data_IF_507877698134
#
_entry.id   IF_507877698134
#
_cell.length_a   1.000
_cell.length_b   1.000
_cell.length_c   1.000
_cell.angle_alpha   90.00
_cell.angle_beta   90.00
_cell.angle_gamma   90.00
#
_symmetry.space_group_name_H-M   'P 1'
#
loop_
_entity.id
_entity.type
_entity.pdbx_description
1 polymer ?
#
# COMPACT_ATOMS: atom_id res chain seq x y z
N UNK A 1 1.51 20.60 29.65
CA UNK A 1 1.40 18.95 28.79
C UNK A 1 0.80 19.39 27.42
N UNK A 2 1.19 18.94 26.19
CA UNK A 2 0.79 18.67 25.46
C UNK A 2 0.59 17.23 24.68
N UNK A 3 -1.00 16.99 24.14
CA UNK A 3 -1.24 15.92 23.40
C UNK A 3 -0.58 15.53 22.25
N UNK A 4 0.40 14.62 21.74
CA UNK A 4 0.79 14.17 20.60
C UNK A 4 0.22 12.75 20.06
N UNK A 5 -0.18 12.87 18.77
CA UNK A 5 -0.25 11.34 18.09
C UNK A 5 0.71 10.85 16.80
N UNK A 6 1.79 10.45 17.26
CA UNK A 6 2.85 10.34 16.24
C UNK A 6 2.65 8.91 15.61
N UNK A 7 2.46 9.27 14.18
CA UNK A 7 2.30 8.09 13.50
C UNK A 7 3.39 7.55 12.52
N UNK A 8 3.83 6.84 12.09
CA UNK A 8 5.56 6.62 10.99
C UNK A 8 4.47 5.55 9.60
N UNK A 9 5.30 5.97 8.50
CA UNK A 9 4.61 5.22 7.04
C UNK A 9 4.42 3.86 7.44
N UNK A 10 3.40 2.71 7.44
CA UNK A 10 3.44 1.65 7.13
C UNK A 10 3.99 0.97 6.34
N UNK A 11 4.80 -0.09 6.83
CA UNK A 11 5.45 -0.47 5.87
C UNK A 11 4.79 -2.08 4.95
N UNK A 12 4.83 -2.40 3.69
CA UNK A 12 4.14 -3.40 3.30
C UNK A 12 4.62 -4.12 3.81
N UNK A 13 3.58 -5.52 3.91
CA UNK A 13 4.39 -7.01 4.37
C UNK A 13 4.86 -7.68 3.15
N UNK A 14 5.21 -7.25 2.34
CA UNK A 14 5.60 -8.09 1.65
C UNK A 14 7.23 -8.59 1.95
N UNK A 15 7.88 -8.34 2.68
CA UNK A 15 9.02 -8.77 2.81
C UNK A 15 9.58 -7.94 4.67
N UNK A 16 10.79 -8.64 4.35
CA UNK A 16 11.81 -7.77 5.49
C UNK A 16 11.85 -6.19 5.59
N UNK A 17 12.00 -5.75 6.27
CA UNK A 17 12.24 -4.44 5.97
C UNK A 17 13.29 -4.10 6.47
N UNK A 18 13.99 -3.74 5.08
CA UNK A 18 15.29 -2.77 4.84
C UNK A 18 16.04 -1.33 5.54
N UNK A 19 16.95 -1.10 5.42
CA UNK A 19 17.27 -0.03 6.09
C UNK A 19 16.47 1.27 5.83
N UNK A 20 16.14 1.51 4.49
CA UNK A 20 15.67 2.82 4.70
C UNK A 20 14.24 2.84 4.85
N UNK A 21 13.03 1.41 5.41
CA UNK A 21 12.37 1.73 6.20
C UNK A 21 12.17 2.46 7.27
N UNK A 22 13.20 1.80 8.06
CA UNK A 22 13.62 2.52 9.29
C UNK A 22 14.35 3.66 9.38
N UNK A 23 15.47 4.41 9.23
CA UNK A 23 15.95 5.75 8.62
C UNK A 23 14.86 6.79 7.93
N UNK A 24 14.26 5.87 7.16
CA UNK A 24 13.25 7.25 6.19
C UNK A 24 12.09 7.14 7.04
N UNK A 25 11.10 6.85 8.19
CA UNK A 25 10.11 6.91 8.26
C UNK A 25 10.41 6.28 10.38
N UNK A 26 10.17 5.56 10.30
CA UNK A 26 10.44 4.40 11.76
C UNK A 26 11.46 5.22 12.57
N UNK A 27 12.51 5.54 12.70
CA UNK A 27 13.78 6.24 13.62
C UNK A 27 13.06 7.31 13.58
N UNK A 28 13.18 8.24 12.48
CA UNK A 28 12.84 9.61 12.87
C UNK A 28 11.45 9.69 13.89
N UNK A 29 10.56 8.74 13.75
CA UNK A 29 9.06 9.52 14.31
C UNK A 29 9.39 8.93 15.81
N UNK A 30 10.19 7.67 15.96
CA UNK A 30 10.53 7.16 17.23
C UNK A 30 11.35 8.39 18.17
N UNK A 31 12.41 8.85 17.40
CA UNK A 31 13.09 10.00 17.97
C UNK A 31 12.10 11.17 18.23
N UNK A 32 11.40 11.60 17.32
CA UNK A 32 10.44 12.46 17.79
C UNK A 32 9.46 12.08 19.48
N UNK A 33 9.40 11.25 19.00
CA UNK A 33 8.52 10.68 20.30
C UNK A 33 8.81 10.58 21.34
N UNK A 34 10.52 9.54 21.71
CA UNK A 34 11.02 10.24 22.84
C UNK A 34 11.29 11.34 23.19
N UNK A 35 11.54 12.38 22.47
CA UNK A 35 11.47 14.05 22.75
C UNK A 35 10.76 14.41 23.24
N UNK A 36 9.65 14.34 22.57
CA UNK A 36 8.44 14.53 23.12
C UNK A 36 8.08 14.24 24.33
N UNK A 37 7.87 12.95 24.98
CA UNK A 37 8.08 11.97 26.41
C UNK A 37 9.06 13.22 27.24
N UNK A 38 10.01 13.49 26.91
CA UNK A 38 11.06 13.42 27.79
C UNK A 38 11.18 15.34 28.12
N UNK A 39 10.15 15.96 27.37
CA UNK A 39 9.72 17.42 27.31
C UNK A 39 8.69 17.46 28.13
N UNK A 40 7.75 16.09 28.82
CA UNK A 40 6.91 15.58 29.62
C UNK A 40 5.35 15.75 29.20
N UNK A 41 5.48 15.93 27.63
CA UNK A 41 4.40 15.86 26.75
C UNK A 41 3.62 13.92 27.17
N UNK A 42 2.16 14.54 26.86
CA UNK A 42 1.68 12.99 26.51
C UNK A 42 1.55 12.40 25.26
N UNK A 43 2.26 11.29 24.54
CA UNK A 43 2.46 10.54 23.30
C UNK A 43 1.88 9.68 22.94
N UNK A 44 1.42 9.39 22.44
CA UNK A 44 0.56 8.06 21.80
C UNK A 44 0.91 7.77 20.24
N UNK A 45 2.30 7.22 20.35
CA UNK A 45 3.24 6.39 19.15
C UNK A 45 2.67 5.10 18.50
N UNK A 46 1.60 5.21 17.27
CA UNK A 46 1.36 3.83 16.72
C UNK A 46 2.43 3.78 15.18
N UNK A 47 2.19 2.77 15.12
CA UNK A 47 2.63 1.75 13.41
C UNK A 47 2.03 0.57 13.21
N UNK A 48 1.92 0.24 12.20
CA UNK A 48 1.36 -1.09 11.93
C UNK A 48 1.81 -1.91 10.54
N UNK A 49 1.66 -2.53 10.25
CA UNK A 49 2.17 -3.49 9.23
C UNK A 49 1.05 -3.28 8.10
N UNK A 50 1.18 -3.04 6.75
CA UNK A 50 0.08 -2.62 5.54
C UNK A 50 -0.14 -4.34 4.66
N UNK A 51 -1.29 -5.00 4.82
CA UNK A 51 -1.04 -6.45 5.08
C UNK A 51 -2.08 -6.49 3.56
N UNK A 52 -2.43 -5.49 3.06
CA UNK A 52 -3.50 -5.49 2.10
C UNK A 52 -2.82 -5.17 0.54
N UNK A 53 -3.29 -5.36 -0.62
CA UNK A 53 -2.96 -5.28 -1.90
C UNK A 53 -2.05 -6.08 -2.82
N UNK A 54 -1.77 -5.97 -4.03
CA UNK A 54 -1.00 -6.69 -4.61
C UNK A 54 0.49 -6.54 -4.36
N UNK A 55 1.16 -6.06 -3.39
CA UNK A 55 2.32 -6.21 -2.88
C UNK A 55 2.47 -7.81 -1.91
N UNK A 56 1.78 -8.13 -1.34
CA UNK A 56 1.35 -8.63 -0.03
C UNK A 56 1.24 -10.28 -0.94
N UNK A 57 -0.16 -9.96 -1.82
CA UNK A 57 -0.70 -10.79 -2.50
C UNK A 57 0.83 -11.72 -3.66
N UNK A 58 1.40 -10.91 -4.64
CA UNK A 58 2.51 -10.98 -5.58
C UNK A 58 3.60 -12.35 -4.21
N UNK A 59 3.86 -11.69 -3.10
CA UNK A 59 4.58 -11.57 -2.00
C UNK A 59 4.45 -13.25 -1.79
N UNK A 60 3.15 -13.74 -1.41
CA UNK A 60 2.78 -14.93 -0.47
C UNK A 60 2.96 -15.78 -1.52
N UNK A 61 2.31 -15.25 -2.67
CA UNK A 61 2.38 -16.16 -3.71
C UNK A 61 4.01 -16.64 -4.36
N UNK A 62 4.79 -16.24 -4.58
CA UNK A 62 5.77 -16.39 -4.68
C UNK A 62 6.71 -17.69 -3.74
N UNK A 63 6.10 -17.01 -2.36
CA UNK A 63 6.34 -18.04 -1.49
C UNK A 63 5.63 -19.19 -1.21
N UNK A 64 5.05 -19.73 -2.33
CA UNK A 64 4.15 -20.81 -2.01
C UNK A 64 3.21 -20.97 -1.09
N UNK A 65 2.63 -19.87 -0.24
CA UNK A 65 1.97 -19.41 0.90
C UNK A 65 0.65 -18.84 0.67
N UNK A 66 -0.77 -19.36 1.87
CA UNK A 66 -1.69 -18.53 1.68
C UNK A 66 -1.90 -17.65 2.23
N UNK A 67 -2.08 -16.32 1.59
CA UNK A 67 -2.12 -14.97 2.11
C UNK A 67 -1.99 -15.04 3.47
N UNK A 68 -2.92 -15.06 4.44
CA UNK A 68 -3.12 -14.68 6.09
C UNK A 68 -2.03 -15.87 6.76
N UNK A 69 -1.32 -16.40 6.13
CA UNK A 69 -0.47 -17.15 7.06
C UNK A 69 0.75 -16.29 6.56
N UNK A 70 1.18 -15.99 5.35
CA UNK A 70 2.41 -15.41 5.53
C UNK A 70 2.23 -14.04 5.51
N UNK A 71 0.96 -13.18 6.00
CA UNK A 71 1.26 -12.05 6.86
C UNK A 71 1.54 -12.40 8.44
N UNK A 72 1.15 -13.29 8.61
CA UNK A 72 1.45 -13.68 9.72
C UNK A 72 2.43 -13.87 10.39
N UNK A 73 3.01 -14.69 9.64
CA UNK A 73 4.90 -14.85 9.94
C UNK A 73 5.59 -13.57 9.71
N UNK A 74 5.26 -12.60 8.52
CA UNK A 74 6.04 -11.42 8.46
C UNK A 74 5.60 -10.74 9.13
N UNK A 75 4.27 -10.41 9.72
CA UNK A 75 4.34 -9.47 10.97
C UNK A 75 4.73 -9.91 12.22
N UNK A 76 4.86 -10.97 12.21
CA UNK A 76 6.18 -11.72 13.85
C UNK A 76 7.69 -11.23 13.38
N UNK A 77 7.89 -11.43 12.34
CA UNK A 77 9.18 -10.64 11.86
C UNK A 77 9.58 -9.09 12.48
N UNK A 78 8.90 -8.40 11.85
CA UNK A 78 8.41 -7.28 11.55
C UNK A 78 8.66 -7.00 12.62
N UNK A 79 7.39 -7.12 13.86
CA UNK A 79 7.34 -7.30 15.23
C UNK A 79 8.78 -7.21 15.94
N UNK A 80 9.59 -8.07 15.93
CA UNK A 80 10.67 -8.84 16.14
C UNK A 80 11.68 -7.80 16.25
N UNK A 81 11.84 -7.29 14.78
CA UNK A 81 12.55 -6.37 13.90
C UNK A 81 12.56 -4.85 15.31
N UNK A 82 11.22 -4.47 15.26
CA UNK A 82 11.28 -3.17 15.90
C UNK A 82 11.38 -3.16 17.44
N UNK A 83 11.32 -4.26 17.86
CA UNK A 83 11.79 -4.42 19.16
C UNK A 83 13.49 -4.53 19.24
N UNK A 84 13.71 -5.39 18.57
CA UNK A 84 15.24 -5.07 18.52
C UNK A 84 16.40 -3.91 18.13
N UNK A 85 15.54 -3.35 17.71
CA UNK A 85 15.72 -1.53 17.12
C UNK A 85 15.42 -0.87 18.35
N UNK A 86 14.50 -0.96 19.63
CA UNK A 86 13.99 -0.47 20.36
C UNK A 86 13.10 0.61 20.26
N UNK A 87 12.49 0.28 19.00
CA UNK A 87 11.10 1.53 19.02
C UNK A 87 9.95 1.54 19.52
N UNK A 88 10.10 2.80 20.29
CA UNK A 88 9.37 3.00 21.54
C UNK A 88 7.71 2.81 21.20
N UNK A 89 6.97 2.33 19.95
CA UNK A 89 5.84 2.09 20.08
C UNK A 89 4.98 1.63 20.83
N UNK A 90 3.56 2.39 20.55
CA UNK A 90 2.53 2.34 22.18
C UNK A 90 2.07 1.06 21.66
N UNK A 91 1.93 1.21 20.42
CA UNK A 91 1.25 0.08 19.76
C UNK A 91 1.66 -0.16 18.34
N UNK A 92 2.10 -1.55 17.87
CA UNK A 92 1.95 -1.57 16.27
C UNK A 92 1.42 -2.57 16.38
N UNK A 93 0.45 -2.16 15.08
CA UNK A 93 -0.78 -3.09 15.05
C UNK A 93 -1.45 -3.55 13.24
N UNK A 94 -1.98 -3.75 13.08
CA UNK A 94 -2.14 -4.82 11.39
C UNK A 94 -2.97 -4.24 10.87
N UNK A 95 -3.17 -3.77 9.56
CA UNK A 95 -4.33 -3.69 8.99
C UNK A 95 -5.05 -4.25 8.22
N UNK A 96 -4.65 -5.38 8.80
CA UNK A 96 -5.86 -6.84 8.59
C UNK A 96 -6.30 -7.68 10.30
N UNK A 97 -6.27 -6.62 11.11
CA UNK A 97 -6.86 -6.67 12.06
C UNK A 97 -8.64 -6.47 12.12
N UNK A 98 -9.34 -7.39 13.01
CA UNK A 98 -10.45 -7.13 12.70
C UNK A 98 -11.05 -6.26 13.38
N UNK A 99 -10.49 -5.47 14.21
CA UNK A 99 -10.85 -3.92 14.63
C UNK A 99 -10.53 -3.03 13.26
N UNK A 100 -9.60 -3.26 12.65
CA UNK A 100 -9.71 -1.96 11.60
C UNK A 100 -10.79 -2.27 10.42
N UNK A 101 -11.06 -3.61 10.60
CA UNK A 101 -12.05 -4.31 9.37
C UNK A 101 -13.23 -3.69 9.73
N UNK A 102 -13.92 -3.55 10.91
CA UNK A 102 -14.89 -3.27 11.38
C UNK A 102 -15.01 -1.51 11.34
N UNK A 103 -14.00 -0.85 11.44
CA UNK A 103 -14.15 0.58 11.35
C UNK A 103 -13.73 0.71 9.74
N UNK A 104 -13.39 0.51 8.93
CA UNK A 104 -13.41 0.45 7.59
C UNK A 104 -14.79 0.54 6.93
N UNK A 105 -15.24 -0.42 7.60
CA UNK A 105 -16.89 -1.05 7.32
C UNK A 105 -17.47 0.58 7.48
N UNK A 106 -17.44 0.97 8.63
CA UNK A 106 -18.33 1.69 9.32
C UNK A 106 -18.09 2.95 8.84
N UNK A 107 -16.58 3.40 8.20
CA UNK A 107 -16.46 5.03 7.36
C UNK A 107 -16.77 4.70 6.09
N UNK A 108 -16.86 3.81 5.50
CA UNK A 108 -17.47 3.50 3.83
C UNK A 108 -18.81 3.29 4.29
N UNK A 109 -19.42 3.02 4.88
CA UNK A 109 -21.10 3.17 5.20
C UNK A 109 -21.16 4.57 5.33
N UNK A 110 -20.83 5.39 6.48
CA UNK A 110 -20.74 6.69 6.84
C UNK A 110 -21.00 7.48 5.59
N UNK A 111 -19.85 7.16 4.31
CA UNK A 111 -19.36 8.25 3.09
C UNK A 111 -20.43 7.87 2.30
N UNK A 112 -20.85 6.44 2.20
CA UNK A 112 -21.88 6.04 1.05
C UNK A 112 -23.32 6.97 1.76
N UNK A 113 -24.24 6.53 3.09
CA UNK A 113 -24.80 7.72 3.80
C UNK A 113 -25.19 8.84 3.45
N UNK A 114 -23.87 9.47 3.84
CA UNK A 114 -23.67 11.23 3.10
C UNK A 114 -23.47 11.61 1.61
N UNK A 115 -23.42 10.47 0.71
CA UNK A 115 -23.29 10.46 -0.51
C UNK A 115 -22.12 11.04 -1.13
N UNK A 116 -21.24 10.58 -0.45
CA UNK A 116 -19.96 10.84 -0.67
C UNK A 116 -18.97 10.13 -1.69
N UNK A 117 -19.69 9.45 -1.85
CA UNK A 117 -19.26 7.80 -2.71
C UNK A 117 -20.05 7.72 -4.28
N UNK A 118 -19.38 7.55 -5.49
CA UNK A 118 -20.25 6.82 -6.71
C UNK A 118 -19.47 5.92 -7.06
N UNK A 119 -20.41 5.01 -7.85
CA UNK A 119 -19.93 4.66 -8.88
C UNK A 119 -19.72 4.68 -10.04
N UNK A 120 -18.94 4.20 -10.29
CA UNK A 120 -18.58 4.95 -11.84
C UNK A 120 -17.95 3.23 -12.56
N UNK A 121 -17.86 3.53 -14.37
CA UNK A 121 -17.71 2.38 -15.09
C UNK A 121 -16.44 3.00 -15.56
N UNK A 122 -15.41 2.04 -15.12
CA UNK A 122 -13.93 2.31 -15.50
C UNK A 122 -13.65 0.66 -16.43
N UNK A 123 -13.11 0.86 -17.41
CA UNK A 123 -11.83 -0.20 -18.18
C UNK A 123 -10.90 -0.76 -17.34
N UNK A 124 -11.07 -1.65 -17.58
CA UNK A 124 -9.68 -2.24 -16.59
C UNK A 124 -9.43 -3.94 -17.44
N UNK A 125 -7.93 -4.21 -17.10
CA UNK A 125 -7.17 -4.95 -18.01
C UNK A 125 -7.58 -6.39 -17.20
N UNK A 126 -8.28 -7.26 -18.17
CA UNK A 126 -8.92 -8.36 -17.64
C UNK A 126 -7.73 -9.76 -18.39
N UNK A 127 -7.49 -10.72 -17.73
CA UNK A 127 -6.69 -11.77 -18.16
C UNK A 127 -7.54 -13.04 -18.63
N UNK A 128 -7.61 -13.41 -19.40
CA UNK A 128 -8.45 -14.36 -19.97
C UNK A 128 -8.27 -16.07 -19.28
N UNK A 129 -6.75 -16.04 -19.00
CA UNK A 129 -5.99 -17.33 -18.60
C UNK A 129 -6.12 -17.10 -16.95
N UNK A 130 -5.89 -16.19 -16.38
CA UNK A 130 -5.91 -15.91 -14.89
C UNK A 130 -7.35 -16.12 -14.49
N UNK A 131 -8.57 -15.29 -15.22
CA UNK A 131 -9.38 -15.62 -14.84
C UNK A 131 -10.14 -14.44 -13.84
N UNK A 132 -9.28 -13.50 -13.94
CA UNK A 132 -9.26 -11.71 -13.49
C UNK A 132 -9.06 -10.84 -14.03
N UNK A 133 -9.33 -9.90 -13.08
CA UNK A 133 -9.13 -8.26 -13.23
C UNK A 133 -7.93 -8.01 -12.83
N UNK A 134 -6.59 -7.51 -13.44
CA UNK A 134 -5.19 -7.25 -13.15
C UNK A 134 -5.10 -5.80 -13.00
N UNK A 135 -5.02 -6.04 -11.47
CA UNK A 135 -4.20 -4.46 -10.71
C UNK A 135 -2.92 -3.74 -11.73
N UNK A 136 -2.60 -2.89 -11.64
CA UNK A 136 -1.54 -2.44 -12.46
C UNK A 136 -0.44 -3.03 -12.41
N UNK A 137 -0.02 -3.12 -11.19
CA UNK A 137 1.36 -4.35 -11.10
C UNK A 137 1.36 -5.07 -11.31
N UNK A 138 0.30 -5.57 -11.94
CA UNK A 138 0.11 -7.40 -12.25
C UNK A 138 0.52 -7.15 -13.74
N UNK A 139 0.94 -6.82 -14.44
CA UNK A 139 0.77 -5.86 -15.91
C UNK A 139 2.23 -5.77 -15.97
N UNK A 140 3.09 -6.63 -16.86
CA UNK A 140 4.27 -5.81 -17.42
C UNK A 140 4.04 -5.74 -18.84
N UNK A 141 5.29 -5.17 -19.16
CA UNK A 141 5.61 -4.74 -20.33
C UNK A 141 6.36 -4.12 -21.22
N UNK A 142 6.73 -3.80 -22.25
CA UNK A 142 8.03 -2.89 -22.88
C UNK A 142 7.69 -1.39 -22.42
N UNK A 143 8.19 -0.38 -21.97
CA UNK A 143 8.24 0.66 -21.75
C UNK A 143 8.40 1.10 -22.76
N UNK A 144 7.22 2.17 -23.39
CA UNK A 144 6.98 2.98 -24.42
C UNK A 144 8.29 3.97 -24.72
N UNK A 145 9.07 4.60 -23.79
CA UNK A 145 9.73 5.41 -23.86
C UNK A 145 11.04 4.95 -23.15
N UNK A 146 11.54 4.51 -23.05
CA UNK A 146 12.71 3.72 -22.87
C UNK A 146 13.17 2.39 -23.14
N UNK A 147 12.17 1.40 -23.67
CA UNK A 147 12.19 0.38 -24.27
C UNK A 147 12.79 -0.67 -22.88
N UNK A 148 12.91 -0.58 -21.90
CA UNK A 148 12.83 -1.63 -20.97
C UNK A 148 11.84 -2.33 -21.09
N UNK A 149 11.95 -3.84 -20.98
CA UNK A 149 11.12 -4.77 -21.10
C UNK A 149 10.37 -5.41 -20.02
N UNK A 150 10.65 -4.84 -18.70
CA UNK A 150 9.97 -5.60 -17.28
C UNK A 150 9.22 -4.12 -16.64
N UNK A 151 9.44 -3.07 -17.51
CA UNK A 151 7.83 -1.85 -17.23
C UNK A 151 6.38 -2.38 -17.00
N UNK A 152 6.36 -1.94 -15.36
CA UNK A 152 5.03 -2.12 -14.81
C UNK A 152 3.92 -0.70 -15.08
N UNK A 153 2.95 -1.40 -14.92
CA UNK A 153 1.47 -0.91 -15.67
C UNK A 153 1.54 0.26 -15.05
N UNK A 154 1.50 0.89 -13.77
CA UNK A 154 2.00 1.68 -12.80
C UNK A 154 3.46 2.77 -13.47
N UNK A 155 4.05 2.45 -13.52
CA UNK A 155 5.68 3.01 -13.44
C UNK A 155 6.67 2.48 -14.22
N UNK A 156 7.21 3.12 -14.92
CA UNK A 156 8.69 2.27 -15.09
C UNK A 156 9.78 2.00 -14.49
N UNK A 157 10.26 1.15 -14.04
CA UNK A 157 11.08 1.08 -12.68
C UNK A 157 12.77 1.42 -13.17
N UNK A 158 12.62 1.98 -14.57
CA UNK A 158 14.10 2.12 -15.44
C UNK A 158 14.43 3.78 -15.77
N UNK A 159 13.21 4.12 -15.66
CA UNK A 159 12.85 5.85 -16.87
C UNK A 159 12.00 6.53 -15.50
N UNK A 160 11.67 5.88 -14.73
CA UNK A 160 10.46 6.63 -13.74
C UNK A 160 9.34 6.53 -14.28
N UNK A 161 8.50 6.92 -15.48
CA UNK A 161 8.27 7.42 -16.36
C UNK A 161 6.47 6.67 -15.31
N UNK A 162 5.85 7.39 -15.51
CA UNK A 162 4.16 7.12 -15.02
C UNK A 162 3.59 6.24 -16.60
N UNK A 163 3.08 5.04 -16.47
CA UNK A 163 2.30 4.56 -17.51
C UNK A 163 1.51 4.16 -16.91
N UNK A 164 0.26 3.63 -18.61
CA UNK A 164 -1.26 3.23 -17.67
C UNK A 164 -0.31 1.95 -18.44
N UNK A 165 -1.41 0.43 -18.15
CA UNK A 165 -1.50 -0.47 -18.52
C UNK A 165 -1.25 -0.57 -20.23
N UNK A 166 -2.61 -0.11 -20.65
CA UNK A 166 -2.97 0.01 -22.14
C UNK A 166 -1.15 0.94 -22.93
N UNK A 167 -0.72 1.56 -22.67
CA UNK A 167 0.53 2.18 -23.02
C UNK A 167 1.89 1.32 -23.27
N UNK A 168 1.67 0.01 -22.19
CA UNK A 168 2.77 -0.73 -22.52
C UNK A 168 2.83 -1.74 -24.01
N UNK A 169 3.71 -1.84 -24.13
CA UNK A 169 4.29 -2.97 -25.65
C UNK A 169 4.26 -4.05 -25.36
N UNK A 170 3.42 -4.57 -25.67
CA UNK A 170 3.32 -6.35 -25.92
C UNK A 170 3.03 -6.83 -23.73
N UNK A 171 1.96 -6.20 -23.83
CA UNK A 171 1.92 -6.48 -21.94
C UNK A 171 1.34 -8.15 -21.42
N UNK A 172 1.84 -8.54 -20.43
CA UNK A 172 1.46 -9.47 -20.00
C UNK A 172 1.33 -9.49 -18.48
N UNK A 173 0.67 -11.07 -18.62
CA UNK A 173 -0.26 -10.92 -16.70
C UNK A 173 1.73 -11.47 -15.97
N UNK A 174 1.78 -10.90 -15.05
CA UNK A 174 2.89 -10.99 -14.20
C UNK A 174 2.74 -12.90 -13.60
N UNK A 175 1.46 -12.92 -13.23
CA UNK A 175 1.17 -14.28 -12.73
C UNK A 175 1.14 -15.13 -13.39
N UNK A 176 0.57 -15.25 -14.82
CA UNK A 176 0.67 -16.52 -15.57
C UNK A 176 1.86 -16.20 -17.19
N UNK A 177 2.15 -15.25 -17.38
CA UNK A 177 3.21 -15.11 -18.40
C UNK A 177 2.36 -14.38 -19.65
N UNK A 178 0.80 -14.74 -19.58
CA UNK A 178 -0.02 -15.03 -20.67
C UNK A 178 -0.39 -13.24 -21.19
N UNK A 179 -0.24 -13.27 -22.42
CA UNK A 179 -0.68 -12.17 -23.16
C UNK A 179 -2.39 -12.13 -23.82
N UNK A 180 -2.82 -12.89 -23.16
CA UNK A 180 -4.17 -13.17 -23.42
C UNK A 180 -5.03 -12.22 -22.57
N UNK A 181 -4.53 -11.06 -22.80
CA UNK A 181 -5.67 -9.58 -22.27
C UNK A 181 -6.43 -8.89 -22.96
N UNK A 182 -7.69 -8.51 -22.27
CA UNK A 182 -8.72 -7.82 -22.88
C UNK A 182 -8.65 -6.54 -21.85
N UNK A 183 -9.62 -5.30 -22.43
CA UNK A 183 -9.86 -4.46 -21.77
C UNK A 183 -11.11 -4.73 -21.60
N UNK A 184 -11.85 -5.04 -20.10
CA UNK A 184 -13.34 -5.00 -20.10
C UNK A 184 -14.22 -4.49 -19.09
N UNK A 185 -15.11 -3.61 -19.18
CA UNK A 185 -15.83 -3.07 -18.08
C UNK A 185 -16.02 -3.33 -16.90
N UNK A 186 -15.89 -2.14 -15.38
CA UNK A 186 -15.87 -2.97 -14.52
C UNK A 186 -16.44 -1.70 -13.71
N UNK A 187 -17.29 -1.68 -12.77
CA UNK A 187 -17.95 -0.82 -11.56
C UNK A 187 -16.94 -0.78 -10.76
N UNK A 188 -16.48 0.74 -9.96
CA UNK A 188 -15.61 1.29 -9.26
C UNK A 188 -16.19 1.98 -8.29
N UNK A 189 -16.22 1.96 -6.65
CA UNK A 189 -16.75 2.81 -6.23
C UNK A 189 -15.28 4.16 -5.74
N UNK A 190 -15.69 5.13 -6.12
CA UNK A 190 -15.42 6.38 -5.89
C UNK A 190 -15.28 7.46 -4.87
N UNK A 191 -14.58 7.61 -4.66
CA UNK A 191 -14.60 8.95 -3.36
C UNK A 191 -14.09 10.38 -3.62
N UNK A 192 -14.77 10.94 -4.21
CA UNK A 192 -14.63 12.43 -4.62
C UNK A 192 -14.32 13.56 -3.05
N UNK A 193 -13.73 13.05 -2.55
CA UNK A 193 -13.01 13.37 -1.24
C UNK A 193 -11.38 14.04 -1.57
N UNK A 194 -10.62 15.08 -1.43
CA UNK A 194 -9.72 14.97 -1.68
C UNK A 194 -8.91 14.67 -0.42
N UNK A 195 -7.59 13.80 -0.96
CA UNK A 195 -6.51 13.49 0.32
C UNK A 195 -5.77 15.03 0.58
N UNK A 196 -5.65 15.43 1.54
CA UNK A 196 -4.52 16.21 1.92
C UNK A 196 -3.07 15.82 2.19
N UNK A 197 -2.47 15.34 0.67
CA UNK A 197 -1.62 14.02 0.30
C UNK A 197 -0.09 14.99 0.86
N UNK A 198 0.13 16.31 0.81
CA UNK A 198 1.34 16.99 0.67
C UNK A 198 1.34 18.40 1.63
N UNK A 199 2.19 18.85 2.25
CA UNK A 199 2.78 20.30 2.74
C UNK A 199 2.07 21.14 2.25
N UNK A 200 2.78 21.03 0.64
CA UNK A 200 2.96 21.76 -0.54
C UNK A 200 1.39 22.47 -0.57
N UNK A 201 0.55 21.38 -0.57
CA UNK A 201 -0.91 21.23 -1.10
C UNK A 201 -1.47 22.69 0.10
N UNK A 202 -0.94 22.47 1.10
CA UNK A 202 -1.74 23.33 1.90
C UNK A 202 -0.97 24.78 2.01
N UNK A 203 -0.18 24.74 1.69
CA UNK A 203 0.76 26.13 1.89
C UNK A 203 0.40 26.94 0.17
N UNK A 204 0.23 26.68 -0.54
CA UNK A 204 0.09 27.35 -2.04
C UNK A 204 -1.78 27.53 -2.37
N UNK A 205 -2.49 27.65 -1.21
CA UNK A 205 -3.92 28.25 -0.91
C UNK A 205 -4.09 29.60 -0.33
#
# INVERSE_FOLDING_TARGET
MKRHLITSAIPYINGVKHLGNLVGSQLPADLFARYQRAKGNEVLFLCATDEHGTPAELAAEKAGKPIAEYCDEMHTIQSKLAKGFRLSFDHFGRSSSQQNHKLTQHFAAKLSERGLVKEITEKQVFSNQDQRFLPDRYIEGTCPNCGFEEARGDQCDNCTKQLQPNELINPRSTISGSTDLEERETTVSYTHLRAHETVLDLVCR
#
